data_IF_838899884202
#
_entry.id   IF_838899884202
#
_cell.length_a   1.000
_cell.length_b   1.000
_cell.length_c   1.000
_cell.angle_alpha   90.00
_cell.angle_beta   90.00
_cell.angle_gamma   90.00
#
_symmetry.space_group_name_H-M   'P 1'
#
loop_
_entity.id
_entity.type
_entity.pdbx_description
1 polymer ?
#
# COMPACT_ATOMS: atom_id res chain seq x y z
N UNK A 1 20.21 -10.32 8.57
CA UNK A 1 20.96 -9.46 7.91
C UNK A 1 22.56 -10.08 7.62
N UNK A 2 23.44 -11.11 8.31
CA UNK A 2 24.48 -11.49 7.83
C UNK A 2 24.39 -12.64 6.84
N UNK A 3 22.97 -13.40 6.47
CA UNK A 3 22.40 -13.93 5.19
C UNK A 3 22.71 -13.57 4.07
N UNK A 4 21.96 -11.80 4.16
CA UNK A 4 22.60 -11.51 2.82
C UNK A 4 23.61 -10.94 2.00
N UNK A 5 24.41 -10.52 3.47
CA UNK A 5 25.60 -10.32 2.91
C UNK A 5 26.28 -11.31 2.37
N UNK A 6 26.30 -12.81 2.84
CA UNK A 6 26.96 -14.04 2.66
C UNK A 6 26.21 -14.58 0.86
N UNK A 7 24.82 -13.98 0.72
CA UNK A 7 24.12 -14.12 -0.56
C UNK A 7 24.68 -13.35 -1.98
N UNK A 8 24.63 -12.10 -1.67
CA UNK A 8 25.56 -11.24 -2.58
C UNK A 8 27.23 -11.77 -2.80
N UNK A 9 27.40 -12.25 -4.11
CA UNK A 9 28.77 -12.62 -4.37
C UNK A 9 30.17 -12.07 -3.74
N UNK A 10 30.83 -12.29 -2.60
CA UNK A 10 31.73 -11.91 -2.11
C UNK A 10 33.10 -11.00 -2.52
N UNK A 11 32.59 -10.67 -3.82
CA UNK A 11 33.14 -10.18 -4.86
C UNK A 11 32.69 -8.29 -5.03
N UNK A 12 31.26 -7.96 -4.18
CA UNK A 12 30.60 -6.85 -4.97
C UNK A 12 30.72 -5.98 -3.70
N UNK A 13 32.47 -5.62 -3.56
CA UNK A 13 32.64 -4.73 -2.66
C UNK A 13 31.85 -3.28 -2.44
N UNK A 14 31.57 -2.75 -3.39
CA UNK A 14 30.81 -0.92 -3.47
C UNK A 14 29.52 -1.70 -3.08
N UNK A 15 28.80 -3.04 -2.91
CA UNK A 15 27.33 -2.74 -2.41
C UNK A 15 27.76 -3.00 -0.88
N UNK A 16 28.56 -3.69 -0.64
CA UNK A 16 29.07 -3.59 0.88
C UNK A 16 29.17 -2.57 1.12
N UNK A 17 30.42 -1.77 0.83
CA UNK A 17 30.58 -0.58 1.66
C UNK A 17 29.20 0.26 1.58
N UNK A 18 28.72 0.74 0.31
CA UNK A 18 27.15 1.31 0.64
C UNK A 18 26.16 0.47 1.72
N UNK A 19 26.07 -0.53 2.02
CA UNK A 19 25.32 -0.68 2.98
C UNK A 19 26.03 -0.79 4.64
N UNK A 20 27.27 -0.54 4.79
CA UNK A 20 28.16 -0.26 5.86
C UNK A 20 27.75 1.02 5.89
N UNK A 21 28.07 1.82 5.07
CA UNK A 21 27.45 3.48 5.08
C UNK A 21 25.93 3.69 5.15
N UNK A 22 25.62 3.09 5.18
CA UNK A 22 24.03 3.56 5.06
C UNK A 22 23.47 2.94 7.18
N UNK A 23 24.30 1.45 6.94
CA UNK A 23 24.02 1.33 8.28
C UNK A 23 24.61 2.59 9.41
N UNK A 24 25.91 2.83 9.17
CA UNK A 24 26.67 3.81 10.07
C UNK A 24 25.54 4.98 10.08
N UNK A 25 25.07 5.70 8.92
CA UNK A 25 23.96 6.49 9.10
C UNK A 25 23.61 6.55 9.94
N UNK A 26 22.08 5.56 9.48
CA UNK A 26 20.85 5.53 10.28
C UNK A 26 21.25 5.05 11.51
N UNK A 27 22.21 4.54 12.15
CA UNK A 27 22.37 4.03 13.71
C UNK A 27 23.41 5.25 14.23
N UNK A 28 24.14 6.27 14.01
CA UNK A 28 25.39 7.02 14.61
C UNK A 28 24.51 8.42 13.89
N UNK A 29 24.77 8.57 12.84
CA UNK A 29 24.64 10.00 12.23
C UNK A 29 23.17 10.23 12.08
N UNK A 30 22.04 10.23 11.77
CA UNK A 30 21.00 10.39 11.52
C UNK A 30 20.39 10.91 12.61
N UNK A 31 19.57 11.84 12.74
CA UNK A 31 18.41 13.10 13.39
C UNK A 31 17.01 12.54 13.21
N UNK A 32 16.56 13.67 13.66
CA UNK A 32 14.66 13.75 13.34
C UNK A 32 14.40 14.00 12.19
N UNK A 33 15.34 15.45 11.91
CA UNK A 33 14.94 16.06 10.78
C UNK A 33 15.43 15.60 9.48
N UNK A 34 16.29 14.82 9.58
CA UNK A 34 17.11 14.49 8.37
C UNK A 34 15.95 13.85 7.42
N UNK A 35 16.21 13.91 6.09
CA UNK A 35 15.73 13.39 4.92
C UNK A 35 16.35 11.89 4.78
N UNK A 36 15.78 11.48 4.43
CA UNK A 36 16.86 9.07 3.88
C UNK A 36 16.72 9.72 2.75
N UNK A 37 18.23 8.71 2.27
CA UNK A 37 18.64 9.21 0.99
C UNK A 37 18.23 8.35 0.23
N UNK A 38 17.92 7.91 -0.81
CA UNK A 38 17.40 7.64 -2.01
C UNK A 38 17.09 5.75 -1.77
N UNK A 39 18.86 5.58 -1.34
CA UNK A 39 19.10 3.88 -1.25
C UNK A 39 18.22 3.83 -0.43
N UNK A 40 18.21 4.38 1.12
CA UNK A 40 17.52 3.83 2.34
C UNK A 40 15.97 4.34 2.21
N UNK A 41 15.48 5.16 1.10
CA UNK A 41 13.92 5.22 0.79
C UNK A 41 13.32 3.60 -0.24
N UNK A 42 14.35 3.38 -0.62
CA UNK A 42 14.66 2.09 -1.66
C UNK A 42 14.46 1.10 -0.76
N UNK A 43 15.64 0.89 0.36
CA UNK A 43 15.81 -0.49 1.51
C UNK A 43 14.29 -0.26 2.16
N UNK A 44 13.49 0.98 2.51
CA UNK A 44 12.62 1.27 3.50
C UNK A 44 11.22 0.72 2.18
N UNK A 45 11.17 0.95 1.43
CA UNK A 45 9.77 0.68 0.13
C UNK A 45 10.03 -0.81 0.55
N UNK A 46 11.08 -1.68 -0.09
CA UNK A 46 11.25 -3.02 -0.58
C UNK A 46 11.08 -3.72 0.69
N UNK A 47 10.85 -3.50 1.83
CA UNK A 47 10.65 -4.40 3.27
C UNK A 47 9.45 -3.74 3.46
N UNK A 48 8.96 -3.05 2.92
CA UNK A 48 7.40 -2.98 3.50
C UNK A 48 6.35 -3.47 2.25
N UNK A 49 7.24 -3.65 1.23
CA UNK A 49 6.33 -4.97 0.14
C UNK A 49 6.46 -5.81 0.43
N UNK A 50 7.84 -6.26 0.85
CA UNK A 50 8.01 -8.05 1.40
C UNK A 50 6.93 -8.09 2.64
N UNK A 51 7.01 -7.20 3.17
CA UNK A 51 5.71 -7.21 4.71
C UNK A 51 4.15 -7.28 4.13
N UNK A 52 3.63 -6.56 2.85
CA UNK A 52 2.80 -6.56 2.64
C UNK A 52 2.21 -7.89 1.52
N UNK A 53 3.44 -8.39 1.19
CA UNK A 53 3.02 -9.38 0.39
C UNK A 53 3.17 -10.98 1.25
N UNK A 54 3.81 -10.89 2.26
CA UNK A 54 3.56 -11.98 3.47
C UNK A 54 2.70 -11.54 4.21
N UNK A 55 1.73 -10.51 4.26
CA UNK A 55 0.27 -10.79 4.74
C UNK A 55 -0.70 -11.53 3.89
N UNK A 56 -0.39 -10.72 2.17
CA UNK A 56 -1.57 -11.16 1.31
C UNK A 56 -1.00 -13.00 0.87
N UNK A 57 -0.20 -13.38 1.74
CA UNK A 57 -0.13 -15.04 1.35
C UNK A 57 -0.53 -15.77 2.01
N UNK A 58 -0.52 -14.92 3.53
CA UNK A 58 -0.84 -15.62 4.93
C UNK A 58 -2.77 -15.65 4.97
N UNK A 59 -3.28 -14.86 3.93
CA UNK A 59 -4.68 -14.58 3.72
C UNK A 59 -4.94 -15.72 2.56
N UNK A 60 -4.26 -15.89 2.09
CA UNK A 60 -4.17 -16.98 0.77
C UNK A 60 -4.06 -16.32 -0.61
N UNK A 61 -3.91 -15.23 -0.77
CA UNK A 61 -4.00 -14.43 -2.05
C UNK A 61 -2.28 -14.52 -2.61
N UNK A 62 -2.68 -14.81 -3.98
CA UNK A 62 -1.33 -15.40 -5.13
C UNK A 62 -0.30 -14.05 -5.35
N UNK A 63 0.92 -13.70 -5.31
CA UNK A 63 1.61 -12.85 -5.59
C UNK A 63 1.32 -12.13 -6.76
N UNK A 64 0.58 -13.04 -8.09
CA UNK A 64 0.73 -12.48 -9.36
C UNK A 64 -0.74 -11.44 -8.95
N UNK A 65 -1.55 -11.28 -8.00
CA UNK A 65 -2.80 -10.56 -7.95
C UNK A 65 -2.21 -9.40 -7.04
N UNK A 66 -1.07 -9.41 -6.49
CA UNK A 66 -0.74 -8.29 -5.52
C UNK A 66 -0.08 -7.42 -6.38
N UNK A 67 -0.45 -6.23 -6.56
CA UNK A 67 -0.02 -5.14 -7.23
C UNK A 67 0.02 -3.40 -6.71
N UNK A 68 1.29 -3.15 -6.92
CA UNK A 68 1.63 -2.20 -5.82
C UNK A 68 1.64 -0.41 -6.92
N UNK A 69 0.76 0.10 -6.83
CA UNK A 69 0.80 0.95 -8.10
C UNK A 69 1.38 2.01 -8.48
N UNK A 70 2.23 2.19 -6.96
CA UNK A 70 3.47 3.05 -7.18
C UNK A 70 2.93 4.71 -7.43
N UNK A 71 1.12 5.16 -6.58
CA UNK A 71 1.13 5.84 -7.22
C UNK A 71 2.04 7.94 -7.10
N UNK A 72 2.53 8.35 -7.89
CA UNK A 72 2.63 10.01 -8.22
C UNK A 72 2.77 11.05 -6.59
N UNK A 73 1.34 10.64 -5.78
CA UNK A 73 1.78 11.61 -4.65
C UNK A 73 2.15 11.25 -3.63
N UNK A 74 2.60 9.59 -3.58
CA UNK A 74 3.47 9.39 -2.59
C UNK A 74 5.08 9.16 -2.60
N UNK A 75 5.40 9.39 -4.18
CA UNK A 75 7.14 9.91 -4.18
C UNK A 75 7.88 11.18 -3.78
N UNK A 76 7.56 11.48 -2.98
CA UNK A 76 7.68 13.17 -2.25
C UNK A 76 8.83 13.09 -1.70
N UNK A 77 9.47 12.13 -1.18
CA UNK A 77 10.57 11.54 -0.18
C UNK A 77 10.43 12.59 1.04
N UNK A 78 8.98 13.01 1.26
CA UNK A 78 9.10 13.81 2.17
C UNK A 78 7.64 13.45 3.42
N UNK A 79 7.70 13.83 4.66
CA UNK A 79 6.42 13.63 5.25
C UNK A 79 4.94 14.15 5.10
N UNK A 80 5.39 15.34 4.45
CA UNK A 80 3.89 15.86 3.58
C UNK A 80 4.10 15.27 2.39
N UNK A 81 2.93 14.36 1.79
CA UNK A 81 2.92 13.91 0.66
C UNK A 81 1.72 15.12 -0.61
N UNK A 82 2.05 14.86 -1.43
CA UNK A 82 1.61 15.94 -2.65
C UNK A 82 -0.17 15.52 -2.73
N UNK A 83 -1.03 16.68 -3.27
CA UNK A 83 -1.97 16.48 -4.09
C UNK A 83 -1.93 15.49 -4.87
N UNK A 84 -3.30 14.75 -4.97
CA UNK A 84 -3.91 13.73 -6.17
C UNK A 84 -3.31 14.47 -7.51
N UNK A 85 -2.99 14.03 -8.30
CA UNK A 85 -3.12 14.67 -9.70
C UNK A 85 -3.68 14.14 -10.82
N UNK A 86 -3.73 14.06 -11.86
CA UNK A 86 -4.38 13.41 -12.92
C UNK A 86 -4.07 12.38 -13.46
N UNK A 87 -2.62 12.14 -13.14
CA UNK A 87 -1.78 11.07 -13.27
C UNK A 87 -2.02 9.84 -11.71
N UNK A 88 -2.31 10.16 -11.15
CA UNK A 88 -2.55 9.17 -10.07
C UNK A 88 -3.98 8.56 -10.65
N UNK A 89 -5.03 9.25 -11.13
CA UNK A 89 -6.06 9.06 -11.14
C UNK A 89 -6.46 8.21 -12.49
N UNK A 90 -5.57 8.13 -13.55
CA UNK A 90 -5.54 7.22 -15.02
C UNK A 90 -5.02 6.08 -14.98
N UNK A 91 -3.66 5.95 -13.20
CA UNK A 91 -3.13 5.19 -13.24
C UNK A 91 -4.08 3.87 -12.44
N UNK A 92 -4.76 4.71 -11.69
CA UNK A 92 -6.02 3.98 -10.67
C UNK A 92 -6.83 3.16 -11.70
N UNK A 93 -7.33 3.85 -12.61
CA UNK A 93 -8.59 3.84 -13.93
C UNK A 93 -7.89 2.96 -14.41
N UNK A 94 -6.76 2.75 -15.58
CA UNK A 94 -6.39 1.88 -15.93
C UNK A 94 -6.06 0.33 -15.31
N UNK A 95 -5.65 0.19 -14.26
CA UNK A 95 -5.54 -0.98 -13.40
C UNK A 95 -6.86 -1.59 -13.34
N UNK A 96 -8.19 -0.74 -12.71
CA UNK A 96 -9.47 -1.06 -12.84
C UNK A 96 -9.94 -1.68 -13.96
N UNK A 97 -9.84 -1.04 -15.28
CA UNK A 97 -9.86 -1.11 -16.49
C UNK A 97 -9.20 -3.17 -16.72
N UNK A 98 -8.06 -2.91 -16.36
CA UNK A 98 -7.35 -4.38 -16.81
C UNK A 98 -8.07 -5.84 -15.98
N UNK A 99 -8.65 -5.43 -14.69
CA UNK A 99 -9.12 -6.19 -13.73
C UNK A 99 -10.72 -6.61 -14.31
N UNK A 100 -11.67 -5.52 -14.63
CA UNK A 100 -12.88 -5.07 -14.83
C UNK A 100 -13.92 -6.47 -13.35
N UNK A 101 -13.44 -5.98 -12.13
CA UNK A 101 -14.19 -6.22 -11.00
C UNK A 101 -15.54 -6.15 -10.37
N UNK A 102 -16.20 -7.56 -10.24
CA UNK A 102 -17.67 -7.12 -9.76
C UNK A 102 -17.30 -6.28 -8.53
N UNK A 103 -16.47 -6.24 -7.42
CA UNK A 103 -16.49 -5.77 -5.92
C UNK A 103 -15.34 -4.99 -5.85
N UNK A 104 -15.49 -3.75 -5.42
CA UNK A 104 -14.00 -3.06 -5.16
C UNK A 104 -14.17 -2.58 -3.37
N UNK A 105 -12.90 -2.89 -3.05
CA UNK A 105 -13.39 -2.53 -1.33
C UNK A 105 -12.49 -1.90 -0.92
N UNK A 106 -12.44 -0.41 -0.49
CA UNK A 106 -11.98 1.11 -0.22
C UNK A 106 -11.56 1.27 1.02
N UNK A 107 -10.78 1.63 1.88
CA UNK A 107 -10.53 2.39 2.96
C UNK A 107 -11.23 3.89 2.82
N UNK A 108 -12.47 3.95 3.32
CA UNK A 108 -13.71 5.10 3.79
C UNK A 108 -13.22 5.82 4.90
N UNK A 109 -11.98 5.54 5.35
CA UNK A 109 -11.64 6.05 6.94
C UNK A 109 -11.39 7.67 6.36
N UNK A 110 -12.18 8.38 6.87
CA UNK A 110 -11.83 9.78 6.56
C UNK A 110 -11.42 10.71 7.87
N UNK A 111 -10.92 9.88 9.17
CA UNK A 111 -10.46 10.51 10.36
C UNK A 111 -8.83 9.57 10.50
N UNK A 112 -8.12 8.85 9.47
CA UNK A 112 -6.75 8.93 9.25
C UNK A 112 -6.04 10.05 9.44
N UNK A 113 -5.18 9.95 10.80
CA UNK A 113 -3.92 11.15 11.33
C UNK A 113 -3.25 11.45 10.02
N UNK A 114 -2.93 10.39 9.11
CA UNK A 114 -2.14 10.98 8.14
C UNK A 114 -2.76 11.62 7.20
N UNK A 115 -3.79 11.73 6.65
CA UNK A 115 -4.91 12.02 5.42
C UNK A 115 -4.14 10.79 4.18
N UNK A 116 -3.98 9.99 4.23
CA UNK A 116 -3.50 9.23 3.32
C UNK A 116 -4.50 7.94 2.51
N UNK A 117 -5.12 7.59 3.58
CA UNK A 117 -6.53 7.03 3.07
C UNK A 117 -7.31 8.12 2.27
N UNK A 118 -7.95 9.05 2.54
CA UNK A 118 -8.55 10.12 2.07
C UNK A 118 -8.02 10.59 0.43
N UNK A 119 -6.71 10.95 0.63
CA UNK A 119 -6.28 11.11 -0.90
C UNK A 119 -6.11 9.51 -1.90
N UNK A 120 -5.94 8.35 -0.99
CA UNK A 120 -6.53 7.44 -1.88
C UNK A 120 -7.83 7.34 -2.72
N UNK A 121 -8.46 7.82 -1.17
CA UNK A 121 -10.08 7.09 -2.29
C UNK A 121 -10.39 8.42 -2.87
N UNK A 122 -10.06 9.21 -2.49
CA UNK A 122 -10.47 10.63 -3.79
C UNK A 122 -9.87 9.81 -5.48
N UNK A 123 -8.76 9.59 -5.18
CA UNK A 123 -8.13 8.62 -6.45
C UNK A 123 -9.18 8.18 -6.68
N UNK A 124 -9.48 7.22 -6.40
CA UNK A 124 -10.29 6.00 -6.80
C UNK A 124 -11.85 6.53 -6.93
N UNK A 125 -12.23 7.36 -6.39
CA UNK A 125 -13.33 8.00 -6.56
C UNK A 125 -13.27 8.77 -8.06
N UNK A 126 -12.07 9.39 -8.16
CA UNK A 126 -12.05 10.39 -9.51
C UNK A 126 -11.96 9.36 -10.56
N UNK A 127 -11.37 8.12 -10.37
CA UNK A 127 -10.65 6.93 -11.50
C UNK A 127 -12.50 6.59 -11.52
N UNK A 128 -13.26 6.05 -10.81
CA UNK A 128 -14.97 5.40 -10.75
C UNK A 128 -15.55 6.66 -11.77
N UNK A 129 -15.60 7.60 -11.32
CA UNK A 129 -16.49 9.04 -11.89
C UNK A 129 -15.88 8.83 -13.68
N UNK A 130 -14.77 8.20 -14.07
CA UNK A 130 -14.46 8.66 -15.27
C UNK A 130 -15.24 7.26 -15.90
N UNK A 131 -14.77 6.26 -15.39
CA UNK A 131 -15.47 4.55 -16.20
C UNK A 131 -16.62 4.15 -15.43
N UNK A 132 -17.51 4.67 -14.76
CA UNK A 132 -19.02 4.42 -14.14
C UNK A 132 -20.02 3.81 -15.14
N UNK A 133 -20.07 4.36 -16.19
CA UNK A 133 -20.72 4.63 -17.35
C UNK A 133 -20.51 3.31 -18.29
N UNK A 134 -19.40 2.40 -18.17
CA UNK A 134 -19.40 1.46 -19.02
C UNK A 134 -20.18 0.68 -18.34
N UNK A 135 -20.14 -0.03 -19.83
CA UNK A 135 -21.50 -1.66 -19.17
C UNK A 135 -21.25 -2.48 -18.77
N UNK A 136 -19.82 -2.74 -18.22
CA UNK A 136 -19.48 -3.88 -17.19
C UNK A 136 -19.57 -3.29 -16.02
N UNK A 137 -19.25 -1.56 -15.95
CA UNK A 137 -19.35 -1.28 -14.50
C UNK A 137 -20.61 -1.41 -14.01
N UNK A 138 -21.59 -1.38 -14.54
CA UNK A 138 -23.01 -1.63 -13.83
C UNK A 138 -23.43 -2.66 -12.69
N UNK A 139 -22.19 -3.65 -13.18
CA UNK A 139 -22.59 -4.83 -12.23
C UNK A 139 -21.53 -5.20 -11.22
N UNK A 140 -20.73 -3.20 -11.07
CA UNK A 140 -19.39 -3.57 -10.02
C UNK A 140 -20.44 -3.07 -9.10
N UNK A 141 -19.79 -3.32 -7.69
CA UNK A 141 -20.22 -2.80 -6.28
C UNK A 141 -19.18 -1.97 -5.67
N UNK A 142 -18.89 -1.07 -5.26
CA UNK A 142 -17.77 -0.32 -4.38
C UNK A 142 -17.84 -0.87 -2.64
N UNK A 143 -17.41 -1.08 -2.39
CA UNK A 143 -17.34 -1.02 -0.41
C UNK A 143 -16.57 -0.12 0.19
N UNK A 144 -16.82 0.37 0.98
CA UNK A 144 -16.15 0.98 2.01
C UNK A 144 -16.45 0.33 3.42
N UNK A 145 -15.00 0.41 3.71
CA UNK A 145 -14.39 0.02 4.81
C UNK A 145 -13.77 1.09 5.93
N UNK A 146 -14.49 1.09 7.21
CA UNK A 146 -13.06 1.94 8.26
C UNK A 146 -12.09 1.51 8.85
N UNK A 147 -11.23 2.30 9.39
CA UNK A 147 -10.01 1.60 10.16
C UNK A 147 -9.95 1.36 11.35
N UNK A 148 -8.80 1.00 12.31
CA UNK A 148 -9.16 1.28 13.56
C UNK A 148 -9.27 2.13 14.38
N UNK A 149 -9.78 3.32 13.75
CA UNK A 149 -9.91 4.68 14.41
C UNK A 149 -11.27 4.83 14.58
N UNK A 150 -12.36 4.77 13.32
CA UNK A 150 -13.33 4.68 13.86
C UNK A 150 -14.25 3.95 13.49
N UNK A 151 -15.29 3.70 13.89
CA UNK A 151 -16.39 2.41 13.30
C UNK A 151 -17.30 3.34 12.34
N UNK A 152 -18.03 2.32 12.07
CA UNK A 152 -19.75 2.57 11.48
C UNK A 152 -20.43 2.69 12.53
N UNK A 153 -21.34 3.45 12.42
CA UNK A 153 -22.82 3.32 13.30
C UNK A 153 -23.99 1.63 12.56
N UNK A 154 -24.05 1.17 13.34
CA UNK A 154 -24.62 -0.54 12.71
C UNK A 154 -25.78 -0.15 12.12
N UNK A 155 -26.35 0.91 11.87
CA UNK A 155 -27.57 1.28 11.19
C UNK A 155 -26.88 2.00 9.78
N UNK A 156 -25.67 2.22 9.50
CA UNK A 156 -24.71 2.83 8.04
C UNK A 156 -24.36 0.96 7.92
N UNK A 157 -24.36 0.08 8.39
CA UNK A 157 -23.85 -0.81 7.49
C UNK A 157 -24.83 -1.46 6.65
N UNK A 158 -24.41 -1.20 5.19
CA UNK A 158 -25.22 -2.35 4.28
C UNK A 158 -24.97 -3.49 3.84
N UNK A 159 -23.66 -3.90 4.44
CA UNK A 159 -22.37 -5.21 4.25
C UNK A 159 -22.40 -5.87 5.53
N UNK A 160 -22.72 -7.29 5.55
CA UNK A 160 -21.87 -7.93 6.44
C UNK A 160 -21.00 -9.34 5.79
N UNK A 161 -20.07 -9.48 6.29
CA UNK A 161 -19.40 -10.77 5.59
C UNK A 161 -18.52 -11.48 7.01
N UNK A 162 -19.59 -12.51 7.20
CA UNK A 162 -18.74 -13.26 8.43
C UNK A 162 -17.59 -14.21 8.18
N UNK A 163 -17.19 -14.06 8.90
CA UNK A 163 -15.25 -14.85 9.15
C UNK A 163 -15.57 -15.53 10.04
N UNK A 164 -14.92 -16.93 9.29
CA UNK A 164 -14.53 -18.29 10.30
C UNK A 164 -13.91 -18.08 11.28
N UNK A 165 -13.74 -18.74 11.91
CA UNK A 165 -12.80 -18.56 13.30
C UNK A 165 -11.57 -18.72 12.57
N UNK A 166 -10.64 -19.27 11.54
CA UNK A 166 -9.71 -20.42 10.78
C UNK A 166 -9.23 -18.77 9.94
N UNK A 167 -10.49 -18.07 9.19
CA UNK A 167 -10.37 -17.00 8.62
C UNK A 167 -9.92 -15.61 9.49
N UNK A 168 -10.30 -15.40 10.56
CA UNK A 168 -10.06 -14.77 11.85
C UNK A 168 -8.51 -14.82 12.00
N UNK A 169 -7.84 -16.44 12.45
CA UNK A 169 -6.78 -16.59 12.50
C UNK A 169 -5.94 -16.12 11.78
N UNK A 170 -6.15 -15.90 10.38
CA UNK A 170 -5.55 -16.19 9.28
C UNK A 170 -5.40 -14.77 9.00
N UNK A 171 -6.11 -13.56 9.23
CA UNK A 171 -6.04 -12.30 9.17
C UNK A 171 -5.15 -11.78 10.38
N UNK A 172 -5.58 -12.51 11.78
CA UNK A 172 -4.77 -11.84 12.71
C UNK A 172 -2.71 -12.17 12.83
N UNK A 173 -2.80 -13.68 12.10
CA UNK A 173 -1.22 -13.78 11.37
C UNK A 173 -0.42 -12.92 10.62
N UNK A 174 -1.61 -12.18 9.36
CA UNK A 174 -1.08 -11.40 8.53
C UNK A 174 -0.82 -9.74 8.82
N UNK A 175 -1.40 -9.88 10.08
CA UNK A 175 -0.80 -8.08 10.87
C UNK A 175 0.32 -8.50 11.98
#
# INVERSE_FOLDING_TARGET
MRSLLKKANSNDNGLIETYSKMRNYLLNEKTKEDIDSPDILFIKGRIRREEARSADRYVGLSEENVHFLDLPFYETGRVQKNPISEKDVLIVKDFIETIKPHQIYVAGDLADPHGTHKVCLDAILAAVDIIKEDEWFKDCRIWMYRGAWMEWEIDHIEMAVPLSPEELRQKRNAV
#
